data_IF_341208658664
#
_entry.id   IF_341208658664
#
_cell.length_a   1.000
_cell.length_b   1.000
_cell.length_c   1.000
_cell.angle_alpha   90.00
_cell.angle_beta   90.00
_cell.angle_gamma   90.00
#
_symmetry.space_group_name_H-M   'P 1'
#
loop_
_entity.id
_entity.type
_entity.pdbx_description
1 polymer ?
#
# COMPACT_ATOMS: atom_id res chain seq x y z
N UNK A 1 -6.23 33.72 4.16
CA UNK A 1 -7.20 33.42 5.30
C UNK A 1 -7.13 31.99 5.24
N UNK A 2 -6.61 31.01 6.65
CA UNK A 2 -6.74 30.20 6.85
C UNK A 2 -8.34 29.53 6.65
N UNK A 3 -8.76 28.81 6.29
CA UNK A 3 -10.45 28.10 6.96
C UNK A 3 -10.46 27.81 8.63
N UNK A 4 -11.51 28.25 9.14
CA UNK A 4 -11.75 27.81 10.71
C UNK A 4 -11.17 26.64 10.78
N UNK A 5 -10.94 26.37 11.83
CA UNK A 5 -10.42 24.77 12.46
C UNK A 5 -11.52 24.02 12.32
N UNK A 6 -11.67 22.93 11.47
CA UNK A 6 -12.46 21.73 11.38
C UNK A 6 -12.48 20.81 12.48
N UNK A 7 -13.51 20.89 13.42
CA UNK A 7 -13.26 20.04 14.59
C UNK A 7 -14.44 18.70 14.50
N UNK A 8 -14.66 17.34 14.45
CA UNK A 8 -15.29 15.91 14.82
C UNK A 8 -14.64 15.38 15.65
N UNK A 9 -16.37 15.22 16.19
CA UNK A 9 -16.39 14.33 17.69
C UNK A 9 -17.14 13.22 17.40
N UNK A 10 -16.18 12.06 17.46
CA UNK A 10 -16.36 10.61 16.98
C UNK A 10 -17.44 10.39 18.39
N UNK A 11 -18.15 9.82 18.34
CA UNK A 11 -18.87 9.54 19.67
C UNK A 11 -20.01 8.37 19.89
N UNK A 12 -19.80 7.17 20.68
CA UNK A 12 -20.58 6.03 20.62
C UNK A 12 -20.03 5.16 20.54
N UNK A 13 -18.37 4.74 20.36
CA UNK A 13 -17.18 4.06 20.52
C UNK A 13 -16.84 3.76 21.28
N UNK A 14 -15.80 2.78 20.72
CA UNK A 14 -15.14 2.04 21.81
C UNK A 14 -13.55 2.18 21.52
N UNK A 15 -13.24 3.59 22.33
CA UNK A 15 -11.81 4.58 21.57
C UNK A 15 -10.84 3.53 22.91
N UNK A 16 -9.82 2.67 21.56
CA UNK A 16 -8.52 2.29 23.10
C UNK A 16 -7.55 3.69 23.15
N UNK A 17 -7.59 4.10 24.56
CA UNK A 17 -6.44 5.03 24.89
C UNK A 17 -5.56 4.92 26.22
N UNK A 18 -4.49 4.66 26.31
CA UNK A 18 -3.98 4.37 27.51
C UNK A 18 -4.13 5.35 28.72
N UNK A 19 -4.66 6.67 28.45
CA UNK A 19 -4.48 7.54 29.55
C UNK A 19 -6.54 7.30 29.60
N UNK A 20 -7.15 7.24 29.05
CA UNK A 20 -8.73 7.09 29.21
C UNK A 20 -9.35 5.65 28.56
N UNK A 21 -8.97 4.51 29.57
CA UNK A 21 -9.45 2.98 29.11
C UNK A 21 -10.65 2.95 29.03
N UNK A 22 -11.91 3.69 29.60
CA UNK A 22 -12.90 3.72 29.31
C UNK A 22 -13.75 4.67 28.05
N UNK A 23 -12.97 5.10 27.49
CA UNK A 23 -13.20 6.39 26.70
C UNK A 23 -14.50 5.74 25.21
N UNK A 24 -15.48 6.57 24.90
CA UNK A 24 -16.35 6.17 24.01
C UNK A 24 -16.54 7.50 23.51
N UNK A 25 -15.90 8.55 23.00
CA UNK A 25 -15.29 9.38 22.15
C UNK A 25 -14.40 9.92 22.31
N UNK A 26 -14.00 10.75 20.99
CA UNK A 26 -12.57 11.32 20.59
C UNK A 26 -12.92 12.55 19.63
N UNK A 27 -12.45 13.76 20.52
CA UNK A 27 -12.20 15.08 19.33
C UNK A 27 -11.43 15.28 18.52
N UNK A 28 -11.44 15.41 17.06
CA UNK A 28 -9.77 15.28 15.80
C UNK A 28 -10.13 16.92 15.67
N UNK A 29 -9.26 17.66 15.66
CA UNK A 29 -9.39 18.84 14.65
C UNK A 29 -8.39 18.88 14.16
N UNK A 30 -8.56 19.26 12.58
CA UNK A 30 -7.78 19.30 11.52
C UNK A 30 -6.27 17.76 11.76
N UNK A 31 -7.33 16.80 11.66
CA UNK A 31 -6.42 15.38 11.61
C UNK A 31 -5.41 15.25 13.42
N UNK A 32 -5.56 16.67 14.11
CA UNK A 32 -4.76 16.33 15.69
C UNK A 32 -6.20 15.51 16.53
N UNK A 33 -5.62 14.84 17.22
CA UNK A 33 -6.42 14.21 18.53
C UNK A 33 -6.18 15.41 19.73
N UNK A 34 -7.27 15.94 20.22
CA UNK A 34 -7.45 16.92 20.40
C UNK A 34 -8.18 16.71 22.09
N UNK A 35 -8.92 15.73 22.50
CA UNK A 35 -9.51 15.27 23.30
C UNK A 35 -10.05 13.47 23.19
N UNK A 36 -9.81 13.40 24.40
CA UNK A 36 -10.24 11.70 24.27
C UNK A 36 -11.32 11.71 25.93
N UNK A 37 -12.18 10.85 25.69
CA UNK A 37 -13.09 10.59 27.07
C UNK A 37 -14.64 9.96 26.82
N UNK A 38 -15.67 10.47 27.41
CA UNK A 38 -17.25 10.04 27.23
C UNK A 38 -18.03 10.79 26.58
N UNK A 39 -18.64 10.38 26.07
CA UNK A 39 -19.88 10.92 24.98
C UNK A 39 -20.54 12.22 25.15
N UNK A 40 -21.60 12.15 27.06
CA UNK A 40 -21.59 13.37 27.22
C UNK A 40 -20.45 14.58 27.63
N UNK A 41 -19.32 14.35 27.97
CA UNK A 41 -18.58 15.46 28.18
C UNK A 41 -17.81 16.01 26.82
N UNK A 42 -17.70 15.15 25.95
CA UNK A 42 -17.59 15.41 25.07
C UNK A 42 -18.50 16.50 23.79
N UNK A 43 -19.36 16.11 23.80
CA UNK A 43 -20.60 17.34 23.57
C UNK A 43 -20.78 18.30 23.57
N UNK A 44 -20.24 18.13 25.61
CA UNK A 44 -20.35 19.73 25.80
C UNK A 44 -19.39 20.88 25.81
N UNK A 45 -18.25 19.69 25.73
CA UNK A 45 -17.00 20.47 25.47
C UNK A 45 -16.75 20.91 24.38
N UNK A 46 -17.36 20.18 22.70
CA UNK A 46 -17.25 20.53 21.52
C UNK A 46 -18.51 20.58 21.04
N UNK A 47 -19.23 21.53 21.36
CA UNK A 47 -20.77 22.23 21.40
C UNK A 47 -20.97 21.76 19.65
N UNK A 48 -19.58 22.61 18.70
CA UNK A 48 -19.66 23.48 17.44
C UNK A 48 -19.50 22.37 16.39
N UNK A 49 -18.92 20.61 17.04
CA UNK A 49 -18.24 19.88 16.09
C UNK A 49 -19.33 19.15 15.28
N UNK A 50 -19.00 18.85 14.22
CA UNK A 50 -19.76 18.19 13.48
C UNK A 50 -19.60 16.45 14.00
N UNK A 51 -20.69 15.98 14.38
CA UNK A 51 -20.82 14.53 15.46
C UNK A 51 -20.72 13.91 14.23
N UNK A 52 -20.10 12.40 14.56
CA UNK A 52 -20.30 11.26 13.79
C UNK A 52 -19.90 10.34 14.47
N UNK A 53 -21.12 9.39 14.68
CA UNK A 53 -21.59 8.12 15.55
C UNK A 53 -20.88 6.96 15.04
N UNK A 54 -20.19 6.52 15.62
CA UNK A 54 -19.80 5.21 15.12
C UNK A 54 -20.50 3.97 15.75
N UNK A 55 -21.45 4.17 16.24
CA UNK A 55 -22.60 2.75 16.50
C UNK A 55 -21.53 1.29 16.74
N UNK A 56 -21.37 1.83 18.04
CA UNK A 56 -20.04 0.87 18.44
C UNK A 56 -18.83 0.16 18.51
N UNK A 57 -18.63 0.88 17.13
CA UNK A 57 -17.34 0.25 16.73
C UNK A 57 -16.32 0.67 17.32
N UNK A 58 -15.10 -0.04 16.99
CA UNK A 58 -13.47 0.47 17.73
C UNK A 58 -13.02 1.28 17.06
N UNK A 59 -12.30 1.92 17.88
CA UNK A 59 -11.26 3.12 17.26
C UNK A 59 -10.20 2.70 18.04
N UNK A 60 -8.83 2.45 17.24
CA UNK A 60 -7.67 2.12 17.95
C UNK A 60 -6.87 2.54 17.16
N UNK A 61 -5.11 3.32 17.91
CA UNK A 61 -4.02 3.63 17.03
C UNK A 61 -3.97 3.31 15.94
N UNK A 62 -3.57 4.15 14.26
CA UNK A 62 -3.13 3.52 12.75
C UNK A 62 -2.12 2.33 13.69
N UNK A 63 -1.69 1.32 12.93
CA UNK A 63 -0.48 0.82 12.69
C UNK A 63 0.70 1.30 12.00
N UNK A 64 1.92 1.47 12.67
CA UNK A 64 2.95 1.79 12.93
C UNK A 64 4.04 0.85 12.45
N UNK A 65 4.60 0.82 11.07
CA UNK A 65 5.37 -0.45 10.38
C UNK A 65 6.97 0.51 10.57
N UNK A 66 7.67 0.15 11.41
CA UNK A 66 9.19 1.22 11.93
C UNK A 66 10.19 0.39 10.75
N UNK A 67 9.83 -0.64 9.95
CA UNK A 67 11.03 -0.79 8.99
C UNK A 67 10.17 -1.58 7.83
N UNK A 68 10.27 -0.56 6.90
CA UNK A 68 9.43 -1.21 5.55
C UNK A 68 9.79 -0.53 4.53
N UNK A 69 10.16 -1.80 3.07
CA UNK A 69 10.99 -0.98 1.66
C UNK A 69 9.20 -0.72 0.84
N UNK A 70 9.27 0.98 1.42
CA UNK A 70 7.50 1.35 1.17
C UNK A 70 7.74 1.20 -0.92
N UNK A 71 8.88 1.61 -1.37
CA UNK A 71 9.36 1.82 -2.65
C UNK A 71 8.93 -0.14 -3.22
N UNK A 72 9.85 -0.66 -2.86
CA UNK A 72 9.90 -1.95 -3.39
C UNK A 72 8.70 -2.79 -3.52
N UNK A 73 8.34 -2.61 -2.00
CA UNK A 73 6.82 -3.46 -2.02
C UNK A 73 5.69 -2.25 -3.09
N UNK A 74 5.41 -0.85 -3.43
CA UNK A 74 4.67 -0.71 -4.34
C UNK A 74 5.20 -1.13 -5.65
N UNK A 75 6.63 -1.21 -6.28
CA UNK A 75 6.81 -1.92 -7.61
C UNK A 75 6.49 -3.31 -7.55
N UNK A 76 6.24 -3.84 -6.60
CA UNK A 76 5.72 -5.51 -5.87
C UNK A 76 4.32 -5.52 -6.74
N UNK A 77 3.81 -4.01 -6.34
CA UNK A 77 2.02 -4.32 -6.28
C UNK A 77 1.57 -3.91 -7.78
N UNK A 78 2.14 -3.02 -8.09
CA UNK A 78 2.19 -2.49 -9.36
C UNK A 78 3.09 -2.84 -10.98
N UNK A 79 4.03 -3.32 -10.70
CA UNK A 79 5.02 -4.16 -11.85
C UNK A 79 4.20 -4.99 -12.11
N UNK A 80 5.12 -5.31 -13.22
CA UNK A 80 5.60 -7.51 -13.90
C UNK A 80 5.17 -8.18 -12.76
N UNK A 81 4.75 -8.96 -12.44
CA UNK A 81 4.76 -10.16 -11.88
C UNK A 81 5.12 -11.57 -12.38
N UNK A 82 6.41 -11.85 -12.59
CA UNK A 82 6.13 -13.24 -13.21
C UNK A 82 6.47 -14.56 -12.29
N UNK A 83 6.24 -14.39 -11.00
CA UNK A 83 6.48 -15.44 -10.06
C UNK A 83 5.98 -16.84 -10.56
N UNK A 84 4.49 -17.02 -10.88
CA UNK A 84 3.73 -17.68 -11.92
C UNK A 84 4.08 -17.91 -13.75
N UNK A 85 5.39 -17.62 -13.80
CA UNK A 85 5.86 -17.96 -14.95
C UNK A 85 6.19 -18.97 -15.13
N UNK A 86 6.18 -20.11 -15.86
CA UNK A 86 6.16 -21.45 -15.89
C UNK A 86 7.29 -22.28 -16.62
N UNK A 87 8.04 -20.94 -17.59
CA UNK A 87 9.07 -21.05 -18.45
C UNK A 87 9.81 -20.00 -18.76
N UNK A 88 10.27 -19.87 -19.92
CA UNK A 88 11.62 -18.23 -20.09
C UNK A 88 10.35 -17.80 -21.33
N UNK A 89 9.87 -18.94 -22.02
CA UNK A 89 9.02 -18.47 -23.03
C UNK A 89 7.41 -17.84 -22.35
N UNK A 90 6.71 -17.70 -21.64
CA UNK A 90 5.58 -17.88 -20.70
C UNK A 90 6.03 -16.43 -20.08
N UNK A 91 7.80 -16.22 -19.51
CA UNK A 91 7.82 -14.93 -19.02
C UNK A 91 7.93 -13.28 -20.16
N UNK A 92 8.58 -13.50 -21.05
CA UNK A 92 8.79 -13.26 -22.13
C UNK A 92 7.10 -12.81 -22.90
N UNK A 93 5.85 -13.50 -23.12
CA UNK A 93 4.84 -13.17 -23.30
C UNK A 93 4.07 -12.19 -22.13
N UNK A 94 4.75 -12.57 -21.13
CA UNK A 94 3.99 -11.83 -19.86
C UNK A 94 4.75 -10.25 -20.18
N UNK A 95 6.06 -9.96 -20.59
CA UNK A 95 6.82 -8.70 -20.83
C UNK A 95 6.01 -8.01 -22.03
N UNK A 96 5.85 -8.87 -23.28
CA UNK A 96 5.28 -8.34 -24.13
C UNK A 96 3.25 -7.82 -23.69
N UNK A 97 2.85 -8.57 -23.58
CA UNK A 97 1.60 -8.04 -22.78
C UNK A 97 1.70 -7.11 -21.67
N UNK A 98 2.04 -7.03 -20.80
CA UNK A 98 2.90 -5.83 -20.11
C UNK A 98 3.00 -4.15 -20.82
N UNK A 99 3.99 -4.57 -22.07
CA UNK A 99 4.79 -3.38 -22.53
C UNK A 99 3.28 -3.10 -23.49
N UNK A 100 2.82 -3.86 -24.04
CA UNK A 100 1.28 -3.15 -24.48
C UNK A 100 0.35 -3.02 -24.27
N UNK A 101 -0.16 -3.02 -22.83
CA UNK A 101 -0.90 -2.72 -21.87
C UNK A 101 -0.44 -1.22 -21.53
N UNK A 102 0.87 -1.02 -20.94
CA UNK A 102 1.46 -0.13 -20.22
C UNK A 102 1.99 0.72 -20.95
N UNK A 103 2.09 2.77 -20.51
CA UNK A 103 2.68 3.41 -21.69
C UNK A 103 4.09 3.56 -20.66
N UNK A 104 4.09 3.18 -19.12
CA UNK A 104 5.32 3.63 -18.66
C UNK A 104 6.63 4.31 -18.94
N UNK A 105 8.11 4.32 -18.56
CA UNK A 105 8.92 4.61 -19.25
C UNK A 105 9.64 3.50 -19.58
N UNK A 106 9.59 2.37 -17.86
CA UNK A 106 10.59 1.36 -17.62
C UNK A 106 9.36 0.51 -17.36
N UNK A 107 9.70 -0.93 -17.64
CA UNK A 107 8.93 -1.78 -16.77
C UNK A 107 9.49 -2.17 -16.26
N UNK A 108 9.00 -2.41 -14.94
CA UNK A 108 9.55 -2.99 -13.55
C UNK A 108 8.75 -4.67 -13.30
N UNK A 109 9.99 -5.32 -13.49
CA UNK A 109 9.65 -6.75 -13.35
C UNK A 109 10.24 -7.54 -12.07
N UNK A 110 9.38 -8.92 -11.30
CA UNK A 110 10.08 -9.80 -10.28
C UNK A 110 9.48 -10.89 -10.30
N UNK A 111 10.53 -11.57 -9.74
CA UNK A 111 9.99 -12.89 -9.55
C UNK A 111 10.35 -14.18 -10.56
N UNK A 112 10.84 -14.13 -11.19
CA UNK A 112 11.01 -15.36 -11.94
C UNK A 112 11.97 -16.30 -11.46
N UNK A 113 11.88 -17.65 -11.90
CA UNK A 113 12.68 -18.43 -11.30
C UNK A 113 13.00 -19.78 -12.51
N UNK A 114 13.48 -19.30 -13.02
CA UNK A 114 14.35 -20.90 -13.98
C UNK A 114 14.43 -22.02 -13.13
N UNK A 115 14.74 -22.35 -11.65
CA UNK A 115 15.33 -23.18 -11.37
C UNK A 115 14.11 -24.31 -11.28
N UNK A 116 12.81 -23.57 -11.43
CA UNK A 116 11.45 -24.28 -11.13
C UNK A 116 10.76 -24.37 -13.05
N UNK A 117 11.39 -24.16 -14.02
CA UNK A 117 11.43 -23.91 -14.75
C UNK A 117 11.84 -25.80 -15.67
N UNK A 118 11.05 -25.98 -16.48
CA UNK A 118 11.46 -27.78 -17.25
C UNK A 118 12.64 -27.26 -18.49
N UNK A 119 13.26 -25.95 -18.74
CA UNK A 119 14.64 -25.47 -18.84
C UNK A 119 14.71 -23.92 -17.81
N UNK A 120 16.10 -24.31 -17.32
CA UNK A 120 16.03 -23.74 -16.21
C UNK A 120 17.26 -22.57 -16.59
N UNK A 121 17.01 -22.39 -17.91
CA UNK A 121 17.60 -21.11 -19.10
C UNK A 121 17.22 -19.68 -18.81
N UNK A 122 17.72 -18.78 -18.00
CA UNK A 122 17.27 -17.34 -17.49
C UNK A 122 16.93 -16.84 -18.66
N UNK A 123 16.03 -15.36 -18.38
CA UNK A 123 16.31 -14.40 -19.83
C UNK A 123 17.32 -13.99 -20.08
N UNK A 124 17.34 -13.18 -21.13
CA UNK A 124 18.48 -12.57 -21.93
C UNK A 124 18.00 -11.32 -21.98
N UNK A 125 19.22 -10.10 -21.82
CA UNK A 125 18.92 -8.72 -21.93
C UNK A 125 18.97 -8.67 -23.75
N UNK A 126 19.11 -9.59 -24.10
CA UNK A 126 18.22 -9.64 -25.84
C UNK A 126 17.05 -9.94 -25.87
N UNK A 127 16.62 -10.79 -25.33
CA UNK A 127 15.09 -11.20 -25.06
C UNK A 127 13.99 -10.24 -25.07
N UNK A 128 14.38 -9.29 -23.81
CA UNK A 128 13.97 -8.52 -23.22
C UNK A 128 14.00 -6.94 -24.28
N UNK A 129 14.77 -6.64 -24.89
CA UNK A 129 14.98 -5.86 -25.67
C UNK A 129 14.19 -6.24 -27.46
N UNK A 130 13.85 -7.87 -27.35
CA UNK A 130 12.83 -8.43 -28.49
C UNK A 130 11.51 -8.48 -27.93
N UNK A 131 11.43 -8.17 -26.23
CA UNK A 131 10.18 -8.57 -26.23
C UNK A 131 9.39 -7.12 -25.97
N UNK A 132 10.30 -6.05 -25.72
CA UNK A 132 9.56 -4.69 -25.36
C UNK A 132 10.33 -4.17 -25.81
N UNK A 133 10.33 -4.03 -27.25
CA UNK A 133 10.99 -2.59 -28.32
C UNK A 133 10.81 -1.46 -27.37
N UNK A 134 11.80 -0.79 -27.76
CA UNK A 134 12.17 0.83 -27.55
C UNK A 134 11.71 1.23 -25.69
N UNK A 135 11.44 -0.31 -25.08
CA UNK A 135 11.31 0.13 -23.36
C UNK A 135 12.62 -0.27 -22.97
N UNK A 136 12.72 0.12 -21.51
CA UNK A 136 13.84 0.19 -20.15
C UNK A 136 12.94 -1.12 -19.82
N UNK A 137 14.07 -2.63 -19.77
CA UNK A 137 13.16 -3.63 -18.69
C UNK A 137 14.10 -4.14 -17.65
N UNK A 138 13.50 -4.01 -16.62
CA UNK A 138 14.58 -4.49 -15.44
C UNK A 138 13.61 -5.74 -15.04
N UNK A 139 13.90 -7.11 -14.83
CA UNK A 139 13.79 -8.10 -14.27
C UNK A 139 14.16 -8.69 -12.90
N UNK A 140 13.82 -8.81 -12.08
CA UNK A 140 14.49 -9.07 -10.99
C UNK A 140 13.94 -10.75 -10.23
N UNK A 141 15.39 -11.60 -10.10
CA UNK A 141 14.97 -12.87 -9.96
C UNK A 141 14.32 -12.91 -8.84
N UNK A 142 13.15 -14.23 -8.33
CA UNK A 142 13.25 -14.34 -7.13
C UNK A 142 13.53 -14.15 -5.87
N UNK A 143 14.58 -14.23 -5.74
CA UNK A 143 15.50 -14.17 -4.57
C UNK A 143 15.75 -12.76 -4.28
N UNK A 144 15.85 -12.18 -5.41
CA UNK A 144 16.63 -10.12 -5.33
C UNK A 144 17.91 -10.65 -5.36
N UNK A 145 18.74 -11.13 -5.98
CA UNK A 145 20.29 -11.49 -6.47
C UNK A 145 20.42 -11.73 -7.76
N UNK A 146 19.83 -11.35 -8.79
CA UNK A 146 20.15 -11.71 -9.94
C UNK A 146 18.70 -10.89 -10.71
N UNK A 147 19.28 -10.60 -11.76
CA UNK A 147 18.24 -9.30 -12.84
C UNK A 147 19.00 -9.76 -14.32
N UNK A 148 17.82 -9.74 -14.84
CA UNK A 148 17.46 -9.51 -16.51
C UNK A 148 17.52 -8.49 -17.28
#
# INVERSE_FOLDING_TARGET
MSPAPHTQLLVGGRIYSASAPDATAMAVTDGTVVWVGQDRPGRALHPDAEIVDLHGAFVAPGFVDTHVHTTSHGLALTGLDLTDAVDRDDALRRVRAHADAHDDAVIWGHGWDETRWPDPTPPTTADLDAAAPARLVYLGRIDAHSAA
#
